data_IF_164325546541
#
_entry.id   IF_164325546541
#
_cell.length_a   1.000
_cell.length_b   1.000
_cell.length_c   1.000
_cell.angle_alpha   90.00
_cell.angle_beta   90.00
_cell.angle_gamma   90.00
#
_symmetry.space_group_name_H-M   'P 1'
#
loop_
_entity.id
_entity.type
_entity.pdbx_description
1 polymer ?
#
# COMPACT_ATOMS: atom_id res chain seq x y z
N UNK A 1 -43.59 46.13 8.63
CA UNK A 1 -44.09 46.07 9.49
C UNK A 1 -43.24 45.10 10.49
N UNK A 2 -41.89 46.04 11.15
CA UNK A 2 -41.67 46.62 12.82
C UNK A 2 -42.16 45.46 13.82
N UNK A 3 -40.85 45.32 13.88
CA UNK A 3 -40.04 45.39 15.47
C UNK A 3 -40.71 44.80 16.82
N UNK A 4 -40.40 44.46 17.85
CA UNK A 4 -38.68 44.50 18.66
C UNK A 4 -38.14 43.81 19.54
N UNK A 5 -36.62 43.33 19.24
CA UNK A 5 -35.81 43.23 20.40
C UNK A 5 -36.15 43.51 21.83
N UNK A 6 -36.09 41.97 22.21
CA UNK A 6 -35.92 42.86 23.95
C UNK A 6 -34.81 41.65 24.39
N UNK A 7 -33.71 42.66 24.84
CA UNK A 7 -32.61 42.64 25.95
C UNK A 7 -32.80 42.42 27.22
N UNK A 8 -31.99 41.24 27.85
CA UNK A 8 -32.38 41.27 29.60
C UNK A 8 -31.22 41.30 30.07
N UNK A 9 -30.24 42.08 30.91
CA UNK A 9 -29.11 42.07 31.34
C UNK A 9 -29.62 41.66 32.60
N UNK A 10 -28.29 41.52 33.71
CA UNK A 10 -28.11 41.39 34.56
C UNK A 10 -27.70 40.64 35.56
N UNK A 11 -26.73 40.92 36.79
CA UNK A 11 -25.20 40.41 37.04
C UNK A 11 -24.03 39.69 37.96
N UNK A 12 -23.17 39.91 37.96
CA UNK A 12 -22.32 39.40 38.53
C UNK A 12 -22.25 38.73 40.22
N UNK A 13 -21.36 38.40 40.37
CA UNK A 13 -21.35 38.11 41.64
C UNK A 13 -19.31 38.00 41.83
N UNK A 14 -18.65 38.33 42.13
CA UNK A 14 -17.23 37.79 42.59
C UNK A 14 -16.85 37.54 44.00
N UNK A 15 -16.37 36.25 43.94
CA UNK A 15 -15.60 36.31 45.14
C UNK A 15 -13.89 35.41 45.13
N UNK A 16 -13.18 36.26 45.35
CA UNK A 16 -11.76 36.30 45.58
C UNK A 16 -11.43 35.44 47.54
N UNK A 17 -11.02 34.39 46.89
CA UNK A 17 -10.53 34.08 48.08
C UNK A 17 -8.86 33.19 48.31
N UNK A 18 -7.67 34.03 49.06
CA UNK A 18 -6.41 33.64 48.88
C UNK A 18 -6.10 32.50 49.65
N UNK A 19 -4.93 32.36 49.08
CA UNK A 19 -3.75 31.62 49.71
C UNK A 19 -3.83 31.19 51.08
N UNK A 20 -3.13 29.63 50.78
CA UNK A 20 -2.04 29.41 52.36
C UNK A 20 -0.79 27.98 51.61
N UNK A 21 -0.30 28.62 51.68
CA UNK A 21 1.05 27.92 52.00
C UNK A 21 1.06 26.87 52.97
N UNK A 22 1.97 25.63 53.08
CA UNK A 22 2.31 25.17 53.71
C UNK A 22 3.59 24.10 52.82
N UNK A 23 4.64 24.51 53.41
CA UNK A 23 5.69 23.39 53.55
C UNK A 23 5.59 22.35 54.71
N UNK A 24 6.10 21.02 54.22
CA UNK A 24 6.00 19.85 55.02
C UNK A 24 7.02 18.54 53.48
N UNK A 25 8.10 18.27 54.28
CA UNK A 25 8.68 17.36 53.67
C UNK A 25 8.14 15.77 54.12
N UNK A 26 8.21 14.87 53.06
CA UNK A 26 8.71 13.60 53.09
C UNK A 26 8.73 13.20 52.42
N UNK A 27 10.42 12.21 52.02
CA UNK A 27 10.48 11.66 50.84
C UNK A 27 9.38 10.37 50.72
N UNK A 28 9.43 9.92 49.35
CA UNK A 28 8.69 9.10 49.05
C UNK A 28 8.94 8.93 47.72
N UNK A 29 9.44 7.69 47.38
CA UNK A 29 10.12 7.15 45.86
C UNK A 29 9.27 6.87 44.26
N UNK A 30 9.37 8.60 44.30
CA UNK A 30 8.65 8.69 42.25
C UNK A 30 9.83 7.84 41.70
N UNK A 31 8.28 6.31 41.73
CA UNK A 31 9.03 5.69 40.42
C UNK A 31 8.90 6.19 39.52
N UNK A 32 10.12 6.24 38.90
CA UNK A 32 10.13 7.04 37.07
C UNK A 32 8.98 6.23 36.49
N UNK A 33 8.03 6.51 36.07
CA UNK A 33 7.64 6.22 34.90
C UNK A 33 8.41 6.08 34.03
N UNK A 34 9.13 5.52 33.21
CA UNK A 34 9.92 5.68 31.89
C UNK A 34 8.23 5.02 30.80
N UNK A 35 7.71 6.56 30.88
CA UNK A 35 7.06 6.46 29.50
C UNK A 35 8.05 6.64 28.35
N UNK A 36 8.10 5.99 27.62
CA UNK A 36 8.25 5.78 26.31
C UNK A 36 7.59 7.07 25.58
N UNK A 37 8.45 8.15 25.42
CA UNK A 37 7.62 9.46 24.73
C UNK A 37 8.26 8.80 23.36
N UNK A 38 7.28 8.58 22.09
CA UNK A 38 7.48 8.68 20.53
C UNK A 38 7.76 10.47 21.15
N UNK A 39 8.82 10.79 20.18
CA UNK A 39 9.17 12.45 19.99
C UNK A 39 8.23 12.93 19.22
N UNK A 40 6.92 13.58 19.47
CA UNK A 40 6.13 13.82 18.43
C UNK A 40 6.92 14.85 17.34
N UNK A 41 6.55 14.73 16.15
CA UNK A 41 7.74 15.44 15.19
C UNK A 41 7.50 16.63 14.87
N UNK A 42 7.80 17.41 14.88
CA UNK A 42 7.66 19.19 14.42
C UNK A 42 7.71 19.20 13.01
N UNK A 43 6.50 19.23 12.12
CA UNK A 43 6.31 19.24 11.17
C UNK A 43 6.58 20.75 10.47
N UNK A 44 6.37 21.84 11.28
CA UNK A 44 6.18 23.19 10.95
C UNK A 44 8.18 23.79 10.92
N UNK A 45 8.80 22.49 11.34
CA UNK A 45 10.14 22.98 11.07
C UNK A 45 11.08 22.38 10.45
N UNK A 46 10.43 21.37 9.21
CA UNK A 46 10.91 20.52 8.38
C UNK A 46 10.49 21.74 6.93
N UNK A 47 11.58 21.41 6.13
CA UNK A 47 11.90 22.39 4.93
C UNK A 47 12.72 21.59 3.74
N UNK A 48 12.72 21.69 2.45
CA UNK A 48 13.23 21.25 1.61
C UNK A 48 12.80 20.96 0.31
N UNK A 49 13.64 19.90 -0.20
CA UNK A 49 12.62 19.07 -1.17
C UNK A 49 12.78 17.51 -0.68
N UNK A 50 11.82 16.89 -0.88
CA UNK A 50 11.71 15.50 -1.04
C UNK A 50 11.15 14.59 -2.07
N UNK A 51 11.87 14.37 -2.93
CA UNK A 51 11.76 13.52 -4.37
C UNK A 51 11.83 12.00 -4.13
N UNK A 52 10.44 11.43 -4.42
CA UNK A 52 10.84 9.92 -4.25
C UNK A 52 10.16 9.34 -5.90
N UNK A 53 9.57 8.25 -5.72
CA UNK A 53 9.30 7.41 -6.55
C UNK A 53 8.99 6.10 -6.58
N UNK A 54 8.45 5.21 -7.60
CA UNK A 54 8.12 3.68 -7.35
C UNK A 54 7.24 3.14 -8.13
N UNK A 55 6.57 2.46 -6.95
CA UNK A 55 5.28 1.56 -6.80
C UNK A 55 4.00 2.69 -7.78
N UNK A 56 3.28 2.24 -9.37
CA UNK A 56 2.69 3.04 -9.37
C UNK A 56 1.34 2.72 -9.07
N UNK A 57 0.99 1.32 -8.32
CA UNK A 57 -0.15 0.97 -6.95
C UNK A 57 -0.51 2.20 -6.28
N UNK A 58 0.23 2.80 -5.44
CA UNK A 58 0.52 3.47 -4.31
C UNK A 58 0.19 5.42 -5.05
N UNK A 59 0.28 5.63 -6.53
CA UNK A 59 0.08 6.94 -6.88
C UNK A 59 -1.26 7.59 -6.38
N UNK A 60 -2.41 7.08 -6.13
CA UNK A 60 -3.40 7.24 -5.69
C UNK A 60 -3.29 7.87 -3.87
N UNK A 61 -2.75 7.03 -3.38
CA UNK A 61 -2.21 7.56 -1.87
C UNK A 61 -1.64 8.21 -1.70
N UNK A 62 -0.19 8.32 -2.83
CA UNK A 62 0.79 9.32 -2.80
C UNK A 62 0.85 10.62 -2.66
N UNK A 63 -0.36 10.97 -4.19
CA UNK A 63 -1.29 12.18 -3.93
C UNK A 63 -1.72 12.75 -3.11
N UNK A 64 -2.66 11.60 -2.23
CA UNK A 64 -3.25 12.07 -0.91
C UNK A 64 -2.58 12.64 -0.02
N UNK A 65 -1.40 11.57 0.45
CA UNK A 65 -0.46 12.29 1.44
C UNK A 65 0.22 13.35 1.15
N UNK A 66 0.62 14.07 -0.19
CA UNK A 66 1.61 14.69 -0.51
C UNK A 66 0.31 16.29 -0.05
N UNK A 67 -0.96 16.17 -0.38
CA UNK A 67 -1.67 17.08 -0.16
C UNK A 67 -1.52 17.03 1.62
N UNK A 68 -1.97 16.50 2.05
CA UNK A 68 -2.00 16.33 3.56
C UNK A 68 -0.64 16.66 4.55
N UNK A 69 0.34 15.78 3.81
CA UNK A 69 2.14 16.29 4.21
C UNK A 69 1.80 18.03 4.43
N UNK A 70 1.30 18.86 2.76
CA UNK A 70 1.91 20.10 3.31
C UNK A 70 1.21 20.97 3.93
N UNK A 71 -0.42 20.06 4.69
CA UNK A 71 -0.47 21.14 5.46
C UNK A 71 -0.06 20.98 6.58
N UNK A 72 0.72 20.03 6.76
CA UNK A 72 1.62 20.37 8.48
C UNK A 72 3.13 20.34 8.04
N UNK A 73 3.47 20.68 6.76
CA UNK A 73 4.47 20.71 6.34
C UNK A 73 4.90 21.77 5.50
N UNK A 74 4.23 23.16 5.43
CA UNK A 74 4.24 23.87 4.15
C UNK A 74 5.70 24.32 3.64
N UNK A 75 6.50 23.77 4.13
CA UNK A 75 8.05 24.70 3.81
C UNK A 75 8.73 23.24 2.93
N UNK A 76 7.77 22.05 2.84
CA UNK A 76 7.99 21.08 1.96
C UNK A 76 7.97 20.70 0.59
N UNK A 77 8.63 20.45 -0.43
CA UNK A 77 8.15 20.53 -1.69
C UNK A 77 8.18 18.61 -1.80
N UNK A 78 7.42 17.81 -1.16
CA UNK A 78 7.53 16.33 -1.62
C UNK A 78 7.03 16.39 -3.52
N UNK A 79 7.50 15.28 -3.72
CA UNK A 79 6.88 14.53 -4.97
C UNK A 79 7.26 13.07 -5.65
N UNK A 80 6.13 12.21 -6.13
CA UNK A 80 6.68 10.92 -6.08
C UNK A 80 5.90 11.01 -7.56
N UNK A 81 7.26 10.21 -8.33
CA UNK A 81 6.83 9.75 -9.49
C UNK A 81 6.36 8.05 -9.69
N UNK A 82 5.52 8.23 -10.18
CA UNK A 82 5.33 6.47 -10.46
C UNK A 82 5.87 5.61 -11.51
N UNK A 83 7.10 5.22 -11.29
CA UNK A 83 7.92 4.96 -12.49
C UNK A 83 7.26 3.22 -12.18
N UNK A 84 7.00 2.64 -11.07
CA UNK A 84 6.98 1.15 -11.21
C UNK A 84 7.85 0.94 -10.04
N UNK A 85 7.69 -0.38 -9.46
CA UNK A 85 8.92 -0.80 -8.50
C UNK A 85 10.05 -1.26 -8.26
N UNK A 86 10.43 -1.51 -9.84
CA UNK A 86 11.53 -1.90 -10.01
C UNK A 86 12.49 -0.85 -10.47
N UNK A 87 11.98 0.14 -11.03
CA UNK A 87 12.56 1.88 -11.12
C UNK A 87 12.65 2.44 -10.05
N UNK A 88 11.72 2.43 -9.29
CA UNK A 88 12.16 2.55 -7.69
C UNK A 88 12.80 2.29 -6.65
N UNK A 89 12.88 0.60 -7.20
CA UNK A 89 14.37 0.33 -5.95
C UNK A 89 15.45 0.58 -7.25
N UNK A 90 15.72 0.56 -8.42
CA UNK A 90 17.16 0.79 -8.70
C UNK A 90 17.12 2.29 -8.63
N UNK A 91 16.23 3.45 -8.70
CA UNK A 91 16.79 4.89 -8.11
C UNK A 91 16.65 4.76 -6.60
N UNK A 92 16.28 4.56 -5.91
CA UNK A 92 16.64 4.23 -4.14
C UNK A 92 18.10 4.04 -3.96
N UNK A 93 18.16 2.73 -4.92
CA UNK A 93 19.52 1.88 -4.77
C UNK A 93 20.86 2.50 -5.57
N UNK A 94 20.49 3.49 -6.11
CA UNK A 94 21.69 4.19 -7.03
C UNK A 94 21.47 5.44 -6.16
N UNK A 95 20.75 6.20 -5.33
CA UNK A 95 20.73 7.32 -4.78
C UNK A 95 20.47 8.43 -5.53
N UNK A 96 18.93 8.12 -6.39
CA UNK A 96 18.45 9.06 -6.93
C UNK A 96 16.97 9.35 -6.54
N UNK A 97 16.71 8.68 -5.40
CA UNK A 97 15.62 8.97 -4.99
C UNK A 97 16.06 8.89 -3.15
N UNK A 98 15.55 9.47 -2.32
CA UNK A 98 15.95 9.69 -0.82
C UNK A 98 14.81 8.42 -0.08
N UNK A 99 13.76 8.14 -0.64
CA UNK A 99 13.01 7.05 -0.59
C UNK A 99 12.11 6.53 -1.57
N UNK A 100 11.33 5.40 -1.41
CA UNK A 100 11.37 4.90 -2.39
C UNK A 100 10.18 3.75 -2.38
N UNK A 101 8.91 4.04 -3.27
CA UNK A 101 7.95 2.85 -3.22
C UNK A 101 8.27 1.79 -3.85
N UNK A 102 7.67 0.69 -2.96
CA UNK A 102 7.56 -0.89 -3.88
C UNK A 102 7.07 -1.71 -3.27
N UNK A 103 6.14 -2.38 -3.88
CA UNK A 103 5.32 -3.70 -3.69
C UNK A 103 5.77 -4.88 -3.87
N UNK A 104 7.38 -5.10 -4.13
CA UNK A 104 7.54 -5.80 -3.85
C UNK A 104 9.19 -5.87 -3.04
N UNK A 105 9.41 -6.17 -1.80
CA UNK A 105 10.35 -6.44 -1.16
C UNK A 105 11.97 -6.57 -1.76
N UNK A 106 12.76 -6.02 -1.22
CA UNK A 106 14.03 -6.40 -1.53
C UNK A 106 14.54 -7.68 -1.55
N UNK A 107 15.79 -8.61 -2.44
CA UNK A 107 15.87 -9.74 -2.29
C UNK A 107 17.27 -9.68 -2.47
N UNK A 108 17.94 -10.51 -2.22
CA UNK A 108 19.50 -10.63 -2.77
C UNK A 108 19.67 -11.89 -4.48
N UNK A 109 18.53 -12.50 -4.76
CA UNK A 109 18.02 -12.89 -6.02
C UNK A 109 18.73 -12.31 -7.37
N UNK A 110 18.67 -10.67 -7.12
CA UNK A 110 19.59 -10.01 -7.64
C UNK A 110 20.12 -8.80 -7.12
N UNK A 111 21.18 -9.03 -6.44
CA UNK A 111 21.91 -8.39 -5.09
C UNK A 111 21.29 -7.19 -4.69
N UNK A 112 19.73 -6.90 -4.93
CA UNK A 112 18.86 -5.72 -4.18
C UNK A 112 19.34 -5.08 -2.94
N UNK A 113 18.95 -5.95 -1.97
CA UNK A 113 19.12 -6.32 -0.97
C UNK A 113 20.65 -5.81 -0.11
N UNK A 114 21.95 -6.31 -1.12
CA UNK A 114 22.60 -6.18 -0.75
C UNK A 114 23.46 -4.91 -1.32
N UNK A 115 23.07 -4.36 -2.13
CA UNK A 115 23.55 -2.86 -3.07
C UNK A 115 22.78 -1.98 -2.06
N UNK A 116 21.39 -2.19 -1.64
CA UNK A 116 20.44 -1.36 -0.52
C UNK A 116 21.14 -1.00 0.59
N UNK A 117 21.68 -2.46 1.22
CA UNK A 117 22.61 -2.37 2.23
C UNK A 117 23.94 -1.43 2.16
N UNK A 118 24.54 -1.40 1.05
CA UNK A 118 25.55 -0.67 0.47
C UNK A 118 25.58 0.84 0.30
N UNK A 119 24.50 0.99 -0.16
CA UNK A 119 23.64 2.38 -0.19
C UNK A 119 23.53 3.34 0.91
N UNK A 120 22.72 2.40 1.89
CA UNK A 120 22.53 2.65 3.15
C UNK A 120 23.69 2.88 4.30
N UNK A 121 25.43 3.05 3.56
CA UNK A 121 26.30 3.34 4.56
C UNK A 121 26.51 1.76 5.52
N UNK A 122 26.12 0.30 5.13
CA UNK A 122 26.54 -0.83 5.32
C UNK A 122 25.22 -1.34 6.52
N UNK A 123 23.89 -0.45 6.79
CA UNK A 123 23.07 -1.08 7.57
C UNK A 123 21.94 -1.38 6.86
N UNK A 124 21.22 -1.90 7.17
CA UNK A 124 19.71 -3.08 6.88
C UNK A 124 19.01 -1.60 6.54
N UNK A 125 18.73 -1.46 4.88
CA UNK A 125 17.54 -0.97 4.55
C UNK A 125 16.20 -1.08 5.17
N UNK A 126 15.79 -0.08 5.63
CA UNK A 126 14.42 0.29 5.97
C UNK A 126 13.39 -0.06 5.46
N UNK A 127 12.33 -1.39 5.53
CA UNK A 127 11.86 -1.94 4.54
C UNK A 127 9.86 -2.07 5.36
N UNK A 128 9.10 -1.03 5.14
CA UNK A 128 7.92 -1.13 5.96
C UNK A 128 6.88 -0.74 4.80
N UNK A 129 5.55 -1.89 5.55
CA UNK A 129 4.44 -1.77 4.68
C UNK A 129 3.84 -0.41 5.05
N UNK A 130 3.40 0.26 4.18
CA UNK A 130 2.68 1.56 4.27
C UNK A 130 1.22 1.62 3.72
N UNK A 131 0.81 0.63 2.81
CA UNK A 131 -0.34 0.53 1.92
C UNK A 131 -0.35 -0.83 1.70
N UNK A 132 -2.00 -1.01 2.07
CA UNK A 132 -2.19 -2.59 1.93
C UNK A 132 -3.46 -2.79 0.56
N UNK A 133 -3.20 -3.09 -0.08
CA UNK A 133 -4.48 -2.85 -0.76
C UNK A 133 -4.64 -4.02 -1.67
N UNK A 134 -6.06 -4.81 -2.54
CA UNK A 134 -6.75 -5.85 -3.31
C UNK A 134 -5.73 -5.33 -4.22
N UNK A 135 -5.42 -6.76 -5.11
CA UNK A 135 -5.09 -6.50 -6.60
C UNK A 135 -6.50 -6.88 -6.89
N UNK A 136 -7.40 -6.04 -8.00
CA UNK A 136 -8.22 -6.67 -8.51
C UNK A 136 -8.15 -7.30 -9.67
N UNK A 137 -8.67 -8.22 -9.68
CA UNK A 137 -8.94 -8.99 -11.74
C UNK A 137 -10.12 -7.71 -12.67
N UNK A 138 -9.61 -7.11 -13.00
CA UNK A 138 -10.45 -6.21 -13.50
C UNK A 138 -11.02 -6.74 -15.04
N UNK A 139 -12.31 -6.19 -15.59
CA UNK A 139 -12.97 -6.53 -17.17
C UNK A 139 -13.57 -5.23 -18.09
N UNK A 140 -13.78 -5.78 -19.18
CA UNK A 140 -14.43 -5.25 -19.69
C UNK A 140 -16.01 -5.85 -20.52
N UNK A 141 -16.36 -6.52 -19.99
CA UNK A 141 -17.28 -7.14 -20.63
C UNK A 141 -18.85 -6.80 -20.74
N UNK A 142 -19.54 -6.44 -21.75
CA UNK A 142 -20.75 -5.50 -21.96
C UNK A 142 -21.79 -6.57 -21.63
N UNK A 143 -22.75 -6.06 -20.47
CA UNK A 143 -23.39 -6.86 -19.72
C UNK A 143 -23.44 -7.92 -18.52
N UNK A 144 -22.06 -8.03 -18.43
CA UNK A 144 -21.60 -8.70 -17.09
C UNK A 144 -21.48 -7.63 -15.86
N UNK A 145 -22.21 -7.89 -15.06
CA UNK A 145 -22.35 -6.70 -13.99
C UNK A 145 -21.79 -7.27 -13.16
N UNK A 146 -21.86 -8.66 -12.74
CA UNK A 146 -21.13 -9.59 -11.57
C UNK A 146 -19.89 -10.62 -12.54
N UNK A 147 -18.69 -11.03 -11.68
CA UNK A 147 -18.11 -12.41 -12.29
C UNK A 147 -17.53 -12.87 -11.30
N UNK A 148 -17.50 -14.22 -11.03
CA UNK A 148 -17.04 -15.18 -10.22
C UNK A 148 -15.82 -16.08 -10.81
N UNK A 149 -14.80 -15.79 -10.34
CA UNK A 149 -13.61 -16.65 -11.20
C UNK A 149 -12.99 -17.57 -9.86
N UNK A 150 -12.69 -19.01 -10.15
CA UNK A 150 -11.86 -19.76 -9.77
C UNK A 150 -10.43 -19.18 -9.67
N UNK A 151 -9.47 -20.35 -8.86
CA UNK A 151 -8.08 -19.28 -8.70
C UNK A 151 -7.34 -20.18 -9.72
N UNK A 152 -8.02 -21.11 -10.27
CA UNK A 152 -7.59 -21.91 -11.45
C UNK A 152 -8.06 -21.15 -12.70
N UNK A 153 -8.85 -21.02 -12.64
CA UNK A 153 -9.44 -20.04 -13.56
C UNK A 153 -9.08 -18.46 -14.25
N UNK A 154 -8.51 -18.41 -13.11
CA UNK A 154 -7.43 -16.79 -13.81
C UNK A 154 -6.53 -17.30 -14.05
N UNK A 155 -5.87 -18.47 -13.46
CA UNK A 155 -4.05 -18.55 -13.92
C UNK A 155 -4.59 -19.55 -15.36
N UNK A 156 -5.52 -19.62 -15.92
CA UNK A 156 -5.64 -20.42 -16.94
C UNK A 156 -6.12 -19.54 -18.38
N UNK A 157 -6.50 -18.12 -17.53
CA UNK A 157 -7.08 -16.76 -18.35
C UNK A 157 -5.25 -16.33 -19.24
N UNK A 158 -4.66 -15.92 -17.90
CA UNK A 158 -3.42 -15.48 -18.02
C UNK A 158 -2.46 -16.21 -18.67
N UNK A 159 -2.57 -17.41 -18.74
CA UNK A 159 -1.50 -18.50 -19.23
C UNK A 159 -1.96 -18.80 -20.53
N UNK A 160 -2.79 -18.05 -21.02
CA UNK A 160 -4.10 -18.38 -22.34
C UNK A 160 -4.44 -20.00 -22.53
N UNK A 161 -4.86 -20.11 -21.67
CA UNK A 161 -5.09 -21.51 -21.82
C UNK A 161 -7.09 -21.41 -22.23
N UNK A 162 -7.67 -20.76 -20.97
CA UNK A 162 -8.72 -20.24 -21.42
C UNK A 162 -9.12 -19.40 -21.88
N UNK A 163 -8.99 -19.29 -23.21
CA UNK A 163 -9.39 -17.94 -24.19
C UNK A 163 -10.74 -17.33 -24.47
N UNK A 164 -12.07 -17.74 -24.30
CA UNK A 164 -13.16 -17.76 -23.90
C UNK A 164 -14.11 -17.04 -23.08
N UNK A 165 -15.00 -15.97 -22.88
CA UNK A 165 -15.99 -15.91 -22.19
C UNK A 165 -16.65 -17.08 -21.72
N UNK A 166 -17.51 -17.26 -22.95
CA UNK A 166 -17.97 -18.58 -22.67
C UNK A 166 -18.04 -19.96 -22.23
N UNK A 167 -16.49 -20.31 -21.71
CA UNK A 167 -15.73 -21.28 -21.54
C UNK A 167 -16.40 -21.96 -20.24
N UNK A 168 -16.67 -23.19 -20.72
CA UNK A 168 -17.74 -23.71 -19.35
C UNK A 168 -16.64 -23.45 -17.78
N UNK A 169 -15.80 -23.49 -17.58
CA UNK A 169 -15.20 -23.08 -16.40
C UNK A 169 -15.53 -21.92 -15.47
N UNK A 170 -15.67 -21.20 -16.55
CA UNK A 170 -16.18 -19.34 -16.15
C UNK A 170 -17.79 -19.49 -16.24
N UNK A 171 -18.52 -20.20 -16.58
CA UNK A 171 -20.27 -20.56 -16.92
C UNK A 171 -20.37 -21.10 -15.54
N UNK A 172 -19.63 -22.05 -15.25
CA UNK A 172 -19.66 -23.34 -13.94
C UNK A 172 -20.27 -22.08 -12.81
N UNK A 173 -19.35 -21.19 -12.60
CA UNK A 173 -19.00 -20.09 -11.54
C UNK A 173 -20.02 -19.17 -11.68
N UNK A 174 -20.69 -19.02 -13.17
CA UNK A 174 -21.39 -17.41 -13.15
C UNK A 174 -22.72 -17.86 -13.91
N UNK A 175 -23.91 -19.14 -13.47
CA UNK A 175 -24.84 -19.78 -13.84
C UNK A 175 -25.76 -18.41 -14.38
N UNK A 176 -25.95 -17.40 -13.57
CA UNK A 176 -26.94 -16.48 -13.87
C UNK A 176 -26.20 -15.51 -15.18
N UNK A 177 -25.30 -15.13 -15.34
CA UNK A 177 -24.41 -13.93 -16.27
C UNK A 177 -24.96 -14.60 -18.01
N UNK A 178 -24.99 -13.62 -18.75
CA UNK A 178 -24.74 -14.18 -20.49
C UNK A 178 -23.36 -14.05 -20.71
N UNK A 179 -22.93 -14.74 -20.41
CA UNK A 179 -21.21 -14.57 -20.87
C UNK A 179 -20.89 -14.33 -22.78
N UNK A 180 -21.07 -13.71 -23.43
CA UNK A 180 -20.53 -13.91 -24.54
C UNK A 180 -19.66 -14.99 -25.09
N UNK A 181 -19.78 -15.56 -25.96
CA UNK A 181 -18.78 -16.10 -26.82
C UNK A 181 -17.89 -15.64 -27.96
N UNK A 182 -16.91 -14.60 -27.14
CA UNK A 182 -16.11 -13.67 -27.59
C UNK A 182 -14.68 -14.35 -26.86
N UNK A 183 -13.78 -13.89 -28.13
CA UNK A 183 -12.16 -14.04 -26.80
C UNK A 183 -11.84 -13.08 -26.23
N UNK A 184 -11.44 -13.63 -25.28
CA UNK A 184 -10.84 -12.99 -24.16
C UNK A 184 -9.40 -12.24 -24.21
N UNK A 185 -9.14 -11.28 -23.63
CA UNK A 185 -8.00 -10.28 -24.29
C UNK A 185 -7.14 -9.88 -22.82
N UNK A 186 -6.31 -11.00 -22.09
CA UNK A 186 -5.47 -10.46 -21.22
C UNK A 186 -4.59 -9.15 -21.36
N UNK A 187 -4.55 -8.64 -20.49
CA UNK A 187 -4.08 -7.04 -20.61
C UNK A 187 -3.62 -7.26 -18.98
N UNK A 188 -1.52 -7.00 -19.19
CA UNK A 188 -0.37 -7.33 -18.34
C UNK A 188 -0.07 -5.98 -18.26
N UNK A 189 1.37 -5.56 -17.20
CA UNK A 189 2.31 -4.29 -17.17
C UNK A 189 3.34 -4.88 -18.38
N UNK A 190 3.55 -3.62 -18.53
CA UNK A 190 4.86 -3.63 -19.33
C UNK A 190 6.32 -3.12 -19.33
N UNK A 191 5.77 -2.23 -17.62
CA UNK A 191 6.94 -2.15 -16.82
C UNK A 191 7.54 -3.23 -15.89
N UNK A 192 8.60 -3.03 -15.13
CA UNK A 192 8.90 -3.97 -14.23
C UNK A 192 8.17 -3.99 -12.74
N UNK A 193 7.52 -4.60 -12.45
CA UNK A 193 6.33 -4.24 -11.35
C UNK A 193 6.09 -5.09 -10.61
N UNK A 194 6.28 -4.41 -9.57
CA UNK A 194 5.70 -5.51 -7.91
C UNK A 194 3.90 -6.03 -7.86
N UNK A 195 3.40 -5.31 -8.55
CA UNK A 195 2.00 -5.92 -8.33
C UNK A 195 1.68 -6.84 -9.51
N UNK A 196 2.82 -6.89 -10.62
CA UNK A 196 3.08 -8.31 -11.54
C UNK A 196 3.85 -9.37 -10.74
N UNK A 197 4.32 -9.06 -9.49
CA UNK A 197 5.03 -9.82 -8.67
C UNK A 197 3.99 -10.87 -7.92
N UNK A 198 3.47 -9.95 -7.25
CA UNK A 198 2.32 -9.94 -6.34
C UNK A 198 1.22 -10.77 -6.99
N UNK A 199 1.07 -10.39 -7.92
CA UNK A 199 -0.24 -11.05 -9.08
C UNK A 199 0.28 -12.46 -9.14
N UNK A 200 1.38 -12.27 -9.87
CA UNK A 200 1.73 -13.66 -10.35
C UNK A 200 2.53 -15.13 -9.26
N UNK A 201 2.76 -14.36 -8.06
CA UNK A 201 2.92 -15.14 -6.80
C UNK A 201 1.61 -15.78 -6.51
N UNK A 202 0.40 -15.62 -6.71
CA UNK A 202 -0.82 -15.60 -6.39
C UNK A 202 -1.18 -16.67 -7.31
N UNK A 203 -0.64 -17.14 -8.96
CA UNK A 203 -1.01 -17.24 -9.78
C UNK A 203 -0.07 -18.92 -9.46
N UNK A 204 1.29 -18.77 -9.20
CA UNK A 204 2.47 -19.50 -8.79
C UNK A 204 1.64 -20.79 -8.03
N UNK A 205 1.15 -19.94 -6.64
CA UNK A 205 1.03 -20.60 -5.50
C UNK A 205 -0.39 -21.28 -5.78
N UNK A 206 -1.20 -20.81 -6.38
CA UNK A 206 -2.78 -21.50 -6.46
C UNK A 206 -3.03 -22.41 -7.55
N UNK A 207 -2.28 -22.07 -8.62
CA UNK A 207 -2.25 -22.94 -10.06
C UNK A 207 -0.88 -23.05 -10.73
N UNK A 208 -0.01 -23.19 -9.88
CA UNK A 208 1.88 -23.60 -11.04
C UNK A 208 1.90 -25.08 -11.60
N UNK A 209 0.97 -25.36 -11.47
CA UNK A 209 0.86 -26.45 -12.63
C UNK A 209 0.49 -25.83 -14.22
N UNK A 210 -0.45 -25.05 -14.15
CA UNK A 210 -1.46 -23.64 -15.29
C UNK A 210 -0.14 -22.75 -15.51
N UNK A 211 -0.07 -21.70 -14.38
CA UNK A 211 0.81 -20.77 -14.44
C UNK A 211 2.45 -21.28 -14.59
N UNK A 212 3.26 -21.99 -15.54
CA UNK A 212 4.59 -21.70 -15.62
C UNK A 212 5.32 -21.49 -15.85
N UNK A 213 5.24 -19.39 -15.66
CA UNK A 213 6.62 -19.07 -15.55
C UNK A 213 6.71 -18.46 -13.99
N UNK A 214 6.09 -18.64 -13.05
CA UNK A 214 6.87 -18.86 -11.27
C UNK A 214 6.62 -16.92 -11.13
N UNK A 215 6.92 -16.57 -9.94
CA UNK A 215 7.20 -15.54 -9.51
C UNK A 215 7.72 -14.41 -10.28
N UNK A 216 7.17 -13.47 -10.95
CA UNK A 216 7.94 -12.63 -12.03
C UNK A 216 7.51 -11.08 -11.81
N UNK A 217 8.22 -10.58 -12.38
CA UNK A 217 7.74 -8.85 -11.84
C UNK A 217 7.91 -8.29 -13.62
N UNK A 218 8.09 -9.01 -14.73
CA UNK A 218 8.54 -8.42 -15.91
C UNK A 218 7.42 -9.73 -16.68
N UNK A 219 6.42 -9.27 -17.00
CA UNK A 219 5.28 -10.01 -18.03
C UNK A 219 6.01 -11.18 -18.88
N UNK A 220 6.23 -12.26 -19.08
CA UNK A 220 6.78 -12.96 -20.06
C UNK A 220 5.84 -13.22 -21.60
N UNK A 221 7.21 -13.03 -22.50
CA UNK A 221 6.46 -12.50 -23.84
C UNK A 221 5.45 -14.02 -24.34
N UNK A 222 5.72 -15.07 -24.31
CA UNK A 222 4.94 -16.23 -24.44
C UNK A 222 3.69 -16.39 -24.24
N UNK A 223 3.26 -15.46 -22.99
CA UNK A 223 1.16 -15.45 -22.81
C UNK A 223 1.24 -14.61 -23.71
N UNK A 224 2.08 -13.74 -24.11
CA UNK A 224 1.08 -12.66 -25.16
C UNK A 224 0.39 -12.11 -24.46
N UNK A 225 -1.04 -11.26 -24.46
CA UNK A 225 -2.13 -10.22 -24.25
C UNK A 225 -1.77 -8.80 -24.41
N UNK A 226 -2.17 -7.72 -24.37
CA UNK A 226 -2.08 -6.22 -24.23
C UNK A 226 -1.25 -5.73 -23.55
N UNK A 227 -0.61 -4.69 -23.72
CA UNK A 227 0.73 -4.09 -22.29
C UNK A 227 0.05 -3.02 -22.34
N UNK A 228 0.18 -2.25 -20.56
CA UNK A 228 -0.27 -1.20 -20.27
C UNK A 228 0.84 -1.03 -19.10
N UNK A 229 1.60 0.79 -19.70
CA UNK A 229 2.76 1.11 -18.28
C UNK A 229 2.28 1.67 -17.00
N UNK A 230 2.74 1.15 -16.26
CA UNK A 230 2.11 1.06 -14.91
C UNK A 230 1.01 0.91 -14.57
N UNK A 231 -0.29 1.11 -13.56
CA UNK A 231 -0.97 0.62 -13.20
C UNK A 231 -2.22 1.41 -13.77
N UNK A 232 -2.21 2.68 -14.44
CA UNK A 232 -3.21 3.41 -14.79
C UNK A 232 -2.99 3.09 -16.51
N UNK A 233 -1.90 2.15 -16.84
CA UNK A 233 -1.55 1.90 -18.41
C UNK A 233 -2.52 1.16 -18.66
N UNK A 234 -2.63 0.04 -17.65
CA UNK A 234 -4.08 -1.34 -17.59
C UNK A 234 -5.30 -0.59 -17.88
N UNK A 235 -5.58 0.13 -16.60
CA UNK A 235 -6.86 0.48 -16.58
C UNK A 235 -7.11 0.80 -17.85
N UNK A 236 -6.36 2.11 -18.66
CA UNK A 236 -6.50 2.70 -19.68
C UNK A 236 -6.72 1.25 -20.79
N UNK A 237 -6.12 0.64 -21.09
CA UNK A 237 -6.06 -0.55 -22.16
C UNK A 237 -7.91 -1.72 -21.75
N UNK A 238 -7.97 -1.62 -20.33
CA UNK A 238 -8.94 -2.41 -20.14
C UNK A 238 -10.25 -1.36 -20.52
N UNK A 239 -10.22 -0.38 -19.90
CA UNK A 239 -11.22 0.60 -19.93
C UNK A 239 -11.48 0.91 -21.75
N UNK A 240 -10.82 1.41 -22.75
CA UNK A 240 -10.95 1.34 -24.13
C UNK A 240 -11.27 0.41 -25.09
N UNK A 241 -10.95 -1.15 -24.63
CA UNK A 241 -11.12 -2.13 -25.27
C UNK A 241 -11.90 -3.28 -24.56
N UNK A 242 -13.68 -3.58 -25.03
CA UNK A 242 -14.04 -4.40 -25.01
C UNK A 242 -13.76 -5.67 -24.80
N UNK A 243 -14.31 -7.09 -23.99
CA UNK A 243 -13.68 -8.32 -24.22
C UNK A 243 -12.18 -8.58 -23.46
N UNK A 244 -11.64 -7.42 -22.64
CA UNK A 244 -10.28 -7.79 -21.71
C UNK A 244 -10.52 -7.69 -20.48
N UNK A 245 -9.50 -8.02 -20.17
CA UNK A 245 -9.36 -8.86 -18.41
C UNK A 245 -7.90 -8.31 -18.20
N UNK A 246 -7.73 -7.60 -17.08
CA UNK A 246 -6.22 -6.98 -16.32
C UNK A 246 -6.12 -7.35 -14.64
N UNK A 247 -5.05 -7.02 -14.36
CA UNK A 247 -4.93 -6.98 -12.65
C UNK A 247 -4.41 -5.25 -12.81
N UNK A 248 -4.90 -4.85 -11.28
CA UNK A 248 -5.00 -3.72 -10.99
C UNK A 248 -4.66 -3.13 -9.20
N UNK A 249 -4.12 -2.73 -8.81
CA UNK A 249 -4.35 -1.99 -7.64
C UNK A 249 -6.19 -1.89 -7.36
N UNK A 250 -7.02 -2.09 -6.65
CA UNK A 250 -8.48 -1.79 -7.05
C UNK A 250 -8.63 -0.03 -6.72
N UNK A 251 -7.77 0.60 -6.18
CA UNK A 251 -8.26 1.99 -6.21
C UNK A 251 -8.27 3.05 -7.14
N UNK A 252 -7.46 1.87 -8.45
CA UNK A 252 -7.34 2.79 -9.87
C UNK A 252 -8.37 2.03 -10.71
N UNK A 253 -8.95 1.26 -10.45
CA UNK A 253 -9.93 0.33 -11.20
C UNK A 253 -10.88 1.23 -12.14
N UNK A 254 -11.53 1.92 -11.19
CA UNK A 254 -12.39 3.27 -11.79
C UNK A 254 -13.94 2.25 -11.73
N UNK A 255 -14.61 2.50 -13.04
CA UNK A 255 -15.96 2.15 -13.43
C UNK A 255 -15.75 0.52 -13.78
N UNK A 256 -14.52 -0.12 -14.31
CA UNK A 256 -14.28 -1.39 -14.52
C UNK A 256 -15.11 -2.07 -13.73
N UNK A 257 -15.43 -3.78 -14.19
CA UNK A 257 -15.92 -4.57 -13.78
C UNK A 257 -14.56 -5.27 -12.81
N UNK A 258 -15.08 -6.05 -11.53
CA UNK A 258 -14.12 -6.20 -10.60
C UNK A 258 -14.45 -7.62 -9.88
N UNK A 259 -13.51 -8.44 -10.94
CA UNK A 259 -14.39 -9.92 -10.24
C UNK A 259 -14.20 -10.29 -8.99
N UNK A 260 -14.89 -11.19 -8.38
CA UNK A 260 -14.53 -12.22 -6.97
C UNK A 260 -14.02 -13.35 -6.92
N UNK A 261 -12.90 -13.43 -6.72
CA UNK A 261 -12.44 -14.38 -6.49
C UNK A 261 -12.59 -15.90 -5.17
N UNK A 262 -12.32 -17.22 -5.94
CA UNK A 262 -12.55 -17.94 -5.28
C UNK A 262 -11.66 -17.83 -3.23
N UNK A 263 -12.43 -18.04 -2.58
CA UNK A 263 -11.71 -19.03 -1.31
C UNK A 263 -12.71 -19.84 -0.90
N UNK A 264 -12.25 -21.17 -0.81
CA UNK A 264 -12.63 -22.36 0.08
C UNK A 264 -14.14 -22.26 -0.57
N UNK A 265 -15.08 -22.14 -0.33
CA UNK A 265 -16.52 -22.49 -0.81
C UNK A 265 -17.31 -21.50 -1.32
N UNK A 266 -16.71 -20.10 -0.97
CA UNK A 266 -17.23 -18.52 -1.23
C UNK A 266 -16.59 -17.20 -2.24
N UNK A 267 -17.21 -16.88 -2.76
CA UNK A 267 -16.54 -16.05 -3.66
C UNK A 267 -16.27 -14.51 -3.34
N UNK A 268 -15.23 -14.24 -2.73
CA UNK A 268 -14.77 -12.81 -2.09
C UNK A 268 -14.49 -11.42 -3.14
N UNK A 269 -14.84 -10.59 -2.68
CA UNK A 269 -14.72 -9.31 -3.73
C UNK A 269 -13.46 -8.37 -3.55
N UNK A 270 -13.00 -7.78 -4.30
CA UNK A 270 -11.80 -6.81 -4.00
C UNK A 270 -12.19 -5.37 -2.74
N UNK A 271 -12.01 -6.05 -1.87
CA UNK A 271 -12.45 -5.23 -0.49
C UNK A 271 -10.91 -5.24 0.40
N UNK A 272 -11.26 -3.62 0.87
CA UNK A 272 -9.89 -3.70 1.56
C UNK A 272 -10.10 -4.46 2.78
N UNK A 273 -11.28 -4.33 3.47
CA UNK A 273 -11.06 -4.84 4.62
C UNK A 273 -10.86 -6.59 4.64
N UNK A 274 -11.70 -7.11 3.64
CA UNK A 274 -10.78 -8.54 3.15
C UNK A 274 -9.10 -8.59 2.64
N UNK A 275 -8.84 -7.83 2.12
CA UNK A 275 -7.53 -8.06 1.79
C UNK A 275 -6.65 -8.09 2.92
N UNK A 276 -6.99 -6.68 3.97
CA UNK A 276 -6.20 -6.60 4.99
C UNK A 276 -6.07 -8.05 5.99
N UNK A 277 -6.85 -8.43 5.90
CA UNK A 277 -6.80 -10.03 6.53
C UNK A 277 -5.84 -10.85 6.39
N UNK A 278 -5.32 -10.99 5.25
CA UNK A 278 -4.54 -11.34 4.77
C UNK A 278 -3.24 -11.09 5.38
N UNK A 279 -2.78 -10.12 5.68
CA UNK A 279 -1.78 -9.93 6.67
C UNK A 279 -1.55 -10.57 8.58
N UNK A 280 -2.55 -10.77 8.63
CA UNK A 280 -2.73 -11.23 10.17
C UNK A 280 -2.52 -13.02 10.02
N UNK A 281 -2.77 -14.41 8.47
CA UNK A 281 -2.27 -14.93 8.25
C UNK A 281 -0.91 -15.18 7.87
N UNK A 282 -0.58 -14.18 7.30
CA UNK A 282 0.77 -14.55 5.98
C UNK A 282 2.33 -13.91 7.91
N UNK A 283 3.00 -14.88 7.32
CA UNK A 283 3.97 -14.43 7.88
C UNK A 283 5.07 -13.62 7.71
N UNK A 284 6.13 -12.81 8.23
CA UNK A 284 7.26 -11.77 8.14
C UNK A 284 8.07 -13.07 7.69
N UNK A 285 9.29 -12.42 6.61
CA UNK A 285 10.09 -12.82 5.75
C UNK A 285 11.05 -13.21 6.67
N UNK A 286 11.54 -14.43 6.81
CA UNK A 286 13.12 -15.21 7.48
C UNK A 286 14.14 -14.69 7.68
N UNK A 287 15.28 -14.11 8.34
CA UNK A 287 15.90 -13.68 8.32
C UNK A 287 16.56 -12.38 7.73
N UNK A 288 15.84 -11.18 7.95
CA UNK A 288 15.44 -10.02 8.19
C UNK A 288 15.82 -9.30 9.50
N UNK A 289 16.59 -8.29 9.09
CA UNK A 289 16.64 -7.44 10.04
C UNK A 289 15.43 -6.63 11.00
N UNK A 290 15.67 -6.27 12.00
CA UNK A 290 14.33 -5.76 12.91
C UNK A 290 13.53 -4.46 11.93
N UNK A 291 14.31 -3.81 11.53
CA UNK A 291 13.72 -2.22 10.40
C UNK A 291 13.21 -2.74 9.39
N UNK A 292 13.11 -4.59 9.22
CA UNK A 292 13.14 -4.61 7.50
C UNK A 292 11.90 -5.40 7.82
N UNK A 293 10.41 -5.13 7.29
CA UNK A 293 9.36 -5.43 7.89
C UNK A 293 8.55 -5.80 6.95
N UNK A 294 9.51 -6.66 5.78
CA UNK A 294 8.73 -7.52 4.61
C UNK A 294 7.93 -9.04 4.75
N UNK A 295 7.08 -8.85 4.30
CA UNK A 295 5.64 -10.12 4.40
C UNK A 295 5.82 -11.20 3.41
N UNK A 296 5.94 -12.38 3.68
CA UNK A 296 5.67 -13.74 3.07
C UNK A 296 3.98 -13.95 2.98
N UNK A 297 3.26 -13.43 1.62
CA UNK A 297 2.20 -13.24 1.38
C UNK A 297 1.55 -15.03 1.18
N UNK A 298 0.85 -15.58 2.33
CA UNK A 298 -0.18 -16.79 1.99
C UNK A 298 -1.53 -16.43 0.94
N UNK A 299 -1.68 -16.74 -0.01
CA UNK A 299 -2.06 -16.65 -0.83
C UNK A 299 -3.24 -17.88 -1.17
N UNK A 300 -2.65 -19.16 -0.62
CA UNK A 300 -3.10 -20.06 -0.70
C UNK A 300 -4.08 -20.05 0.82
N UNK A 301 -4.47 -19.51 1.10
CA UNK A 301 -5.52 -19.05 2.49
C UNK A 301 -7.29 -19.88 1.70
N UNK A 302 -7.63 -20.56 2.59
CA UNK A 302 -8.98 -20.70 2.67
C UNK A 302 -9.89 -19.91 3.59
N UNK A 303 -9.23 -19.04 4.66
CA UNK A 303 -10.16 -18.35 5.70
C UNK A 303 -11.46 -17.50 5.21
N UNK A 304 -12.46 -17.90 5.41
CA UNK A 304 -13.91 -16.78 4.69
C UNK A 304 -13.53 -15.25 5.06
N UNK A 305 -13.47 -14.84 3.89
CA UNK A 305 -13.76 -13.36 3.89
C UNK A 305 -12.35 -13.18 3.20
N UNK A 306 -11.39 -13.39 3.35
CA UNK A 306 -9.86 -13.00 2.85
C UNK A 306 -10.02 -12.90 1.70
N UNK A 307 -9.77 -12.10 1.01
CA UNK A 307 -9.17 -11.37 -0.24
C UNK A 307 -7.54 -11.95 -0.83
N UNK A 308 -7.74 -13.04 -1.39
CA UNK A 308 -6.15 -13.93 -1.91
C UNK A 308 -5.03 -13.10 -2.56
N UNK A 309 -5.55 -12.20 -3.58
CA UNK A 309 -4.53 -11.38 -4.36
C UNK A 309 -4.72 -9.93 -4.06
N UNK A 310 -3.61 -9.71 -3.26
CA UNK A 310 -3.36 -8.62 -2.27
C UNK A 310 -1.90 -8.13 -2.93
N UNK A 311 -1.42 -6.88 -2.75
CA UNK A 311 0.10 -5.92 -2.56
C UNK A 311 -0.32 -5.90 -0.99
N UNK A 312 1.13 -6.29 -0.96
CA UNK A 312 1.83 -4.84 0.37
C UNK A 312 2.67 -4.37 0.11
N UNK A 313 2.37 -3.18 0.24
CA UNK A 313 3.48 -2.01 -0.62
C UNK A 313 3.91 -1.51 0.65
N UNK A 314 5.19 -1.26 0.40
CA UNK A 314 6.68 -1.09 0.80
C UNK A 314 6.96 0.22 0.70
N UNK A 315 7.45 1.76 2.06
CA UNK A 315 8.22 2.19 1.79
C UNK A 315 9.92 2.19 1.99
N UNK A 316 11.19 2.54 1.20
CA UNK A 316 12.17 1.72 1.37
C UNK A 316 12.89 3.29 1.58
N UNK A 317 13.61 3.23 2.93
CA UNK A 317 15.04 4.43 3.52
C UNK A 317 15.91 3.76 3.59
N UNK A 318 16.43 4.48 4.58
CA UNK A 318 17.93 4.48 4.88
C UNK A 318 18.07 4.80 6.48
N UNK A 319 18.48 3.77 7.66
CA UNK A 319 18.42 4.10 8.78
C UNK A 319 19.93 5.68 8.96
N UNK A 320 20.59 5.62 7.99
CA UNK A 320 21.17 6.51 8.21
C UNK A 320 21.77 6.83 6.59
N UNK A 321 21.14 8.84 7.06
CA UNK A 321 21.50 9.64 5.43
C UNK A 321 22.57 10.61 5.77
N UNK A 322 23.67 10.82 4.58
CA UNK A 322 24.25 11.98 4.50
C UNK A 322 24.26 12.99 5.09
N UNK A 323 23.02 13.14 5.22
CA UNK A 323 22.70 14.86 6.14
C UNK A 323 21.35 14.95 6.69
N UNK A 324 21.29 15.78 7.59
CA UNK A 324 20.67 16.01 8.94
C UNK A 324 19.16 16.39 7.96
N UNK A 325 19.46 17.08 7.17
CA UNK A 325 18.22 17.57 6.43
C UNK A 325 17.09 16.46 5.55
N UNK A 326 17.56 15.60 5.16
CA UNK A 326 16.90 14.57 4.20
C UNK A 326 17.08 13.67 5.37
N UNK A 327 17.54 13.29 6.52
CA UNK A 327 17.05 12.63 7.73
C UNK A 327 16.03 12.86 8.17
N UNK A 328 15.70 14.08 8.12
CA UNK A 328 14.38 14.77 9.13
C UNK A 328 12.96 14.59 8.09
N UNK A 329 13.03 15.16 6.78
CA UNK A 329 12.50 15.25 5.76
C UNK A 329 12.03 13.56 5.43
N UNK A 330 12.55 12.21 5.73
CA UNK A 330 12.27 11.25 5.23
C UNK A 330 11.34 10.28 6.51
N UNK A 331 12.07 10.98 7.64
CA UNK A 331 11.51 10.90 9.04
C UNK A 331 10.02 11.40 9.30
N UNK A 332 10.10 12.65 8.53
CA UNK A 332 8.85 13.56 8.52
C UNK A 332 7.73 13.01 8.19
N UNK A 333 8.04 12.81 6.40
CA UNK A 333 6.81 12.07 5.67
C UNK A 333 6.56 10.77 6.06
N UNK A 334 7.62 9.89 6.42
CA UNK A 334 7.45 8.12 7.06
C UNK A 334 6.28 8.34 7.90
N UNK A 335 6.67 9.37 9.02
CA UNK A 335 6.22 9.33 10.27
C UNK A 335 4.26 9.57 10.03
N UNK A 336 4.36 10.41 9.19
CA UNK A 336 3.16 11.39 8.69
C UNK A 336 2.24 10.24 7.68
N UNK A 337 3.09 9.72 6.98
CA UNK A 337 2.17 8.47 6.27
C UNK A 337 1.34 7.69 7.08
N UNK A 338 2.37 7.19 7.93
CA UNK A 338 1.91 6.04 9.09
C UNK A 338 0.99 6.09 10.35
N UNK A 339 0.80 7.75 10.62
CA UNK A 339 -0.21 8.16 11.16
C UNK A 339 -1.96 7.54 11.17
N UNK A 340 -2.67 8.14 11.99
CA UNK A 340 -3.87 7.70 12.02
C UNK A 340 -4.57 8.81 10.94
N UNK A 341 -3.88 9.94 10.51
CA UNK A 341 -4.43 11.35 9.28
C UNK A 341 -4.06 10.83 8.43
N UNK A 342 -3.10 10.49 8.78
CA UNK A 342 -1.92 9.41 6.75
C UNK A 342 -2.47 8.46 6.40
N UNK A 343 -2.65 7.30 7.10
CA UNK A 343 -4.03 5.85 6.98
C UNK A 343 -5.38 6.27 7.15
N UNK A 344 -6.14 7.43 7.50
CA UNK A 344 -7.21 7.80 6.90
C UNK A 344 -7.56 8.45 5.85
N UNK A 345 -6.38 9.20 5.26
CA UNK A 345 -6.38 9.83 3.54
C UNK A 345 -5.97 8.77 2.95
N UNK A 346 -5.39 7.92 3.06
CA UNK A 346 -5.42 6.30 1.61
C UNK A 346 -6.79 5.56 2.12
N UNK A 347 -6.89 5.10 3.41
CA UNK A 347 -8.24 4.41 3.17
C UNK A 347 -9.82 5.30 2.52
N UNK A 348 -9.84 6.72 2.57
CA UNK A 348 -10.76 7.55 1.93
C UNK A 348 -10.54 7.73 0.30
N UNK A 349 -8.98 7.84 -0.25
CA UNK A 349 -9.12 8.36 -1.16
C UNK A 349 -8.55 7.01 -2.38
N UNK A 350 -7.98 6.43 -1.48
CA UNK A 350 -7.06 4.98 -2.51
C UNK A 350 -7.70 3.76 -1.90
N UNK A 351 -9.12 3.51 -0.69
CA UNK A 351 -9.43 2.60 -0.36
C UNK A 351 -8.36 1.15 0.08
N UNK A 352 -7.01 2.05 0.53
CA UNK A 352 -5.96 1.04 1.99
C UNK A 352 -6.90 0.41 2.81
N UNK A 353 -6.63 -0.32 3.07
CA UNK A 353 -6.56 -0.87 4.66
C UNK A 353 -5.87 0.03 5.25
N UNK A 354 -6.52 0.40 6.70
CA UNK A 354 -5.68 1.25 7.61
C UNK A 354 -4.55 -0.02 8.20
N UNK A 355 -3.04 1.00 8.54
CA UNK A 355 -2.36 -0.28 9.03
C UNK A 355 -3.14 -0.38 11.12
N UNK A 356 -2.87 -1.68 11.67
CA UNK A 356 -3.10 -1.89 12.57
C UNK A 356 -2.28 -1.05 13.58
N UNK A 357 -2.96 -0.41 14.93
CA UNK A 357 -2.23 0.44 15.79
C UNK A 357 -0.99 -0.24 16.33
N UNK A 358 -0.70 -1.80 16.44
CA UNK A 358 0.14 -2.35 16.42
C UNK A 358 1.44 -1.84 16.08
N UNK A 359 1.21 -1.70 14.23
CA UNK A 359 1.99 -1.98 13.16
C UNK A 359 2.71 -0.43 13.24
N UNK A 360 1.45 0.23 13.24
CA UNK A 360 1.56 2.15 13.38
C UNK A 360 3.14 2.36 14.55
N UNK A 361 2.86 2.21 15.91
CA UNK A 361 3.46 2.02 16.74
C UNK A 361 5.08 1.37 16.46
N UNK A 362 5.38 -0.05 15.47
CA UNK A 362 6.53 -0.73 15.71
C UNK A 362 7.44 0.00 14.63
N UNK A 363 6.24 0.92 13.64
CA UNK A 363 7.14 1.41 12.15
C UNK A 363 7.86 2.85 13.09
N UNK A 364 6.91 3.28 13.44
CA UNK A 364 7.53 4.55 14.61
C UNK A 364 8.31 4.43 14.78
N UNK A 365 8.45 2.97 15.79
CA UNK A 365 9.65 2.89 17.04
C UNK A 365 11.18 2.75 15.24
N UNK A 366 10.89 2.47 14.78
CA UNK A 366 11.88 2.29 13.46
C UNK A 366 12.37 3.32 12.82
N UNK A 367 11.19 4.60 12.43
CA UNK A 367 11.63 5.46 11.93
C UNK A 367 12.02 6.91 13.03
N UNK A 368 11.95 6.42 14.09
CA UNK A 368 12.43 7.38 15.27
C UNK A 368 14.04 7.39 15.31
N UNK A 369 14.55 6.20 15.02
CA UNK A 369 15.81 5.65 14.82
C UNK A 369 16.33 6.47 13.54
N UNK A 370 15.63 6.86 12.35
CA UNK A 370 16.46 7.74 11.25
C UNK A 370 17.17 8.88 11.83
N UNK A 371 18.50 8.62 11.49
CA UNK A 371 19.55 10.08 11.72
C UNK A 371 20.50 10.17 10.43
N UNK A 372 21.11 11.47 10.69
CA UNK A 372 22.33 11.37 10.11
C UNK A 372 23.75 11.04 10.18
N UNK A 373 24.61 10.33 8.86
CA UNK A 373 25.91 9.84 9.71
C UNK A 373 26.31 10.98 9.88
N UNK A 374 27.20 9.81 11.35
CA UNK A 374 27.93 10.59 12.07
C UNK A 374 29.55 11.16 11.53
#
# INVERSE_FOLDING_TARGET
MNTPIRRALVPGVAALALLLTACGGGDDDAEASSGSGSSEVDYSSLSGELVAGGASSQQTAQESWLVGFQEVAPDVAYSYDPVGSGDGRTNFISGGYALAGSDAYLTDDEDELSQATERCNGTAPIEIPNYVSPIAVVYNVEGVDELNLAPEVVAGIFAGEITKWNDPAIVDANPDADLPNADITPVHRSDESGTTENFTDYLDAVAGDVWSAGVVETWPTEFGGEAGNGTSGVVQVVTENANTIGYADASQAGGLGQAKIGVGEEFVAPDAAAAAKILEVSPRVEGREDVDLAVDLDHTTQEAGVYPIVLTSYLLACQEYEDQATADLVKGFISYVVSDDGQELAAQDAGAAPLSDELQEEIQGIVDGITAAS
#
